data_IF_408673815277
#
_entry.id   IF_408673815277
#
_cell.length_a   1.000
_cell.length_b   1.000
_cell.length_c   1.000
_cell.angle_alpha   90.00
_cell.angle_beta   90.00
_cell.angle_gamma   90.00
#
_symmetry.space_group_name_H-M   'P 1'
#
loop_
_entity.id
_entity.type
_entity.pdbx_description
1 polymer ?
#
# COMPACT_ATOMS: atom_id res chain seq x y z
N UNK A 1 2.51 15.46 10.38
CA UNK A 1 0.82 15.04 10.47
C UNK A 1 0.15 14.29 9.49
N UNK A 2 -0.88 13.13 9.69
CA UNK A 2 -1.52 11.97 8.44
C UNK A 2 -1.60 12.93 7.73
N UNK A 3 -2.03 14.03 7.30
CA UNK A 3 -2.73 14.96 6.28
C UNK A 3 -1.04 14.91 5.47
N UNK A 4 -0.06 15.33 5.51
CA UNK A 4 1.19 15.52 5.05
C UNK A 4 1.84 13.94 4.68
N UNK A 5 2.05 12.87 5.55
CA UNK A 5 2.02 11.70 5.02
C UNK A 5 0.89 11.04 4.00
N UNK A 6 0.23 11.38 4.19
CA UNK A 6 -0.67 11.04 2.85
C UNK A 6 -0.52 11.89 1.40
N UNK A 7 0.32 12.87 1.59
CA UNK A 7 0.54 14.09 0.66
C UNK A 7 1.86 13.68 -0.22
N UNK A 8 2.76 13.31 0.62
CA UNK A 8 3.90 12.53 0.55
C UNK A 8 3.98 11.28 -0.10
N UNK A 9 3.35 10.59 -0.05
CA UNK A 9 2.68 9.10 -0.72
C UNK A 9 2.21 9.60 -1.60
N UNK A 10 1.69 10.16 -2.50
CA UNK A 10 0.94 10.79 -3.76
C UNK A 10 2.19 11.82 -4.17
N UNK A 11 3.02 12.22 -4.38
CA UNK A 11 4.30 12.95 -4.69
C UNK A 11 4.66 12.63 -5.83
N UNK A 12 5.19 12.92 -6.95
CA UNK A 12 6.06 12.38 -8.59
C UNK A 12 6.99 11.91 -7.95
N UNK A 13 7.92 12.41 -7.06
CA UNK A 13 9.54 12.43 -6.76
C UNK A 13 9.28 10.98 -5.99
N UNK A 14 10.30 9.86 -6.20
CA UNK A 14 9.96 8.84 -5.76
C UNK A 14 10.70 8.52 -4.63
N UNK A 15 11.74 9.77 -4.18
CA UNK A 15 12.33 10.03 -2.88
C UNK A 15 11.38 10.19 -1.53
N UNK A 16 10.14 11.30 -1.80
CA UNK A 16 9.18 11.17 -1.08
C UNK A 16 7.91 10.74 -0.98
N UNK A 17 7.81 9.94 -2.17
CA UNK A 17 6.76 8.36 -2.00
C UNK A 17 7.26 7.76 -0.84
N UNK A 18 8.72 7.40 -1.25
CA UNK A 18 9.21 6.78 -0.08
C UNK A 18 9.11 6.91 1.58
N UNK A 19 9.29 8.29 1.43
CA UNK A 19 9.50 8.48 2.95
C UNK A 19 7.89 8.57 3.30
N UNK A 20 6.96 9.00 2.49
CA UNK A 20 5.66 9.09 2.94
C UNK A 20 5.25 7.53 3.17
N UNK A 21 5.69 6.67 2.55
CA UNK A 21 5.28 4.67 2.92
C UNK A 21 6.26 4.83 3.82
N UNK A 22 7.09 5.14 4.00
CA UNK A 22 8.18 4.93 5.97
C UNK A 22 7.09 5.36 6.90
N UNK A 23 6.54 6.78 7.11
CA UNK A 23 5.94 7.44 7.58
C UNK A 23 4.57 6.92 8.03
N UNK A 24 3.79 6.42 7.14
CA UNK A 24 2.76 5.74 7.59
C UNK A 24 2.69 4.34 7.73
N UNK A 25 3.78 3.86 7.62
CA UNK A 25 4.36 2.32 8.18
C UNK A 25 4.68 2.65 9.63
N UNK A 26 5.46 3.41 9.71
CA UNK A 26 5.37 3.93 10.96
C UNK A 26 3.94 4.46 12.34
N UNK A 27 3.37 5.11 11.56
CA UNK A 27 2.18 5.62 11.78
C UNK A 27 0.75 4.44 11.92
N UNK A 28 0.70 3.24 11.26
CA UNK A 28 0.00 2.36 11.88
C UNK A 28 0.30 1.56 12.75
N UNK A 29 2.60 0.68 12.62
CA UNK A 29 2.88 0.43 13.36
C UNK A 29 2.82 0.66 14.99
N UNK A 30 2.17 1.97 15.26
CA UNK A 30 1.95 2.29 16.50
C UNK A 30 0.87 2.48 16.92
N UNK A 31 0.12 1.63 16.11
CA UNK A 31 -1.76 1.56 16.88
C UNK A 31 -2.42 2.70 16.75
N UNK A 32 -2.07 3.92 15.49
CA UNK A 32 -2.87 4.56 15.08
C UNK A 32 -3.53 4.12 14.00
N UNK A 33 -4.99 4.87 13.73
CA UNK A 33 -5.74 4.45 13.00
C UNK A 33 -5.86 5.43 12.04
N UNK A 34 -6.61 5.51 10.48
CA UNK A 34 -6.82 6.00 9.65
C UNK A 34 -8.38 6.25 10.11
N UNK A 35 -9.15 7.55 9.75
CA UNK A 35 -10.28 7.79 9.35
C UNK A 35 -11.03 6.96 7.90
N UNK A 36 -12.31 7.25 7.95
CA UNK A 36 -12.82 6.77 6.51
C UNK A 36 -12.67 7.49 5.43
N UNK A 37 -12.56 8.64 5.61
CA UNK A 37 -11.61 9.92 4.59
C UNK A 37 -10.28 9.53 4.12
N UNK A 38 -9.52 9.33 5.38
CA UNK A 38 -8.01 9.09 5.03
C UNK A 38 -7.84 7.70 4.65
N UNK A 39 -8.87 6.92 4.69
CA UNK A 39 -8.37 5.80 3.99
C UNK A 39 -8.45 5.30 3.03
N UNK A 40 -9.75 6.06 2.85
CA UNK A 40 -10.29 6.55 1.06
C UNK A 40 -9.39 7.04 0.26
N UNK A 41 -8.45 7.67 0.71
CA UNK A 41 -7.31 8.75 0.08
C UNK A 41 -6.30 7.40 -0.03
N UNK A 42 -5.64 6.83 0.70
CA UNK A 42 -4.69 5.89 0.74
C UNK A 42 -4.97 4.95 0.09
N UNK A 43 -6.08 3.99 -0.15
CA UNK A 43 -6.64 3.37 -1.18
C UNK A 43 -6.61 3.78 -2.53
N UNK A 44 -6.72 4.82 -2.71
CA UNK A 44 -7.30 5.34 -3.90
C UNK A 44 -5.16 6.04 -4.56
N UNK A 45 -4.44 6.08 -3.68
CA UNK A 45 -2.86 6.11 -3.91
C UNK A 45 -2.30 4.76 -4.03
N UNK A 46 -2.71 4.00 -2.81
CA UNK A 46 -2.19 2.61 -3.04
C UNK A 46 -2.58 1.85 -4.78
N UNK A 47 -3.75 1.84 -5.19
CA UNK A 47 -4.53 2.09 -6.20
C UNK A 47 -3.38 2.54 -7.65
N UNK A 48 -2.70 3.24 -7.45
CA UNK A 48 -2.08 3.81 -8.79
C UNK A 48 -0.60 3.05 -8.19
N UNK A 49 -0.13 2.92 -7.06
CA UNK A 49 1.31 2.50 -6.72
C UNK A 49 1.52 1.07 -7.47
N UNK A 50 0.67 0.41 -7.68
CA UNK A 50 0.76 -1.19 -8.56
C UNK A 50 1.25 -0.65 -9.80
N UNK A 51 1.59 0.47 -10.04
CA UNK A 51 2.14 0.93 -11.64
C UNK A 51 3.06 1.51 -11.00
N UNK A 52 4.03 1.81 -10.24
CA UNK A 52 5.38 2.32 -9.76
C UNK A 52 6.52 1.76 -10.20
N UNK A 53 6.91 2.54 -10.65
CA UNK A 53 8.15 1.96 -11.98
C UNK A 53 8.98 1.67 -11.00
N UNK A 54 9.43 2.14 -9.84
CA UNK A 54 10.79 2.34 -8.44
C UNK A 54 10.42 1.03 -8.01
N UNK A 55 11.07 0.19 -8.04
CA UNK A 55 11.29 -1.55 -6.94
C UNK A 55 11.45 -1.16 -5.91
N UNK A 56 12.20 -0.34 -5.66
CA UNK A 56 12.29 -0.02 -3.92
C UNK A 56 10.97 0.92 -3.22
N UNK A 57 10.37 1.52 -3.91
CA UNK A 57 8.98 2.29 -3.38
C UNK A 57 8.13 1.20 -3.55
N UNK A 58 7.78 0.38 -5.01
CA UNK A 58 7.28 -0.73 -4.81
C UNK A 58 7.52 -1.76 -4.03
N UNK A 59 8.14 -2.49 -3.48
CA UNK A 59 8.78 -3.13 -2.18
C UNK A 59 8.27 -2.70 -0.97
N UNK A 60 8.37 -1.67 -0.69
CA UNK A 60 8.11 -0.78 0.44
C UNK A 60 6.62 -0.37 0.13
N UNK A 61 5.77 0.14 -0.49
CA UNK A 61 4.52 -0.09 -0.48
C UNK A 61 3.94 -1.22 -0.30
N UNK A 62 4.40 -2.55 -0.81
CA UNK A 62 3.73 -4.12 -0.78
C UNK A 62 3.90 -4.42 1.17
N UNK A 63 4.53 -3.89 1.87
CA UNK A 63 5.22 -4.11 2.98
C UNK A 63 4.18 -3.36 3.67
N UNK A 64 3.71 -1.65 3.38
CA UNK A 64 2.58 -1.09 4.03
C UNK A 64 1.31 -1.12 3.60
N UNK A 65 1.22 -2.04 2.80
CA UNK A 65 -0.04 -2.88 2.41
C UNK A 65 -0.44 -3.49 3.27
N UNK A 66 0.36 -4.99 3.39
CA UNK A 66 0.10 -5.34 4.60
C UNK A 66 -0.34 -4.70 5.96
N UNK A 67 -0.11 -3.90 6.30
CA UNK A 67 0.34 -3.12 7.63
C UNK A 67 -1.50 -2.78 7.33
N UNK A 68 -1.51 -1.83 6.27
CA UNK A 68 -2.77 -1.32 6.48
C UNK A 68 -3.77 -2.07 6.19
N UNK A 69 -3.89 -3.70 5.77
CA UNK A 69 -4.99 -4.56 5.61
C UNK A 69 -5.18 -5.09 7.10
N UNK A 70 -3.85 -5.44 8.00
CA UNK A 70 -4.00 -5.56 8.98
C UNK A 70 -5.01 -4.97 10.09
N UNK A 71 -4.62 -3.43 9.80
CA UNK A 71 -5.36 -2.75 10.82
C UNK A 71 -6.64 -2.58 10.50
N UNK A 72 -6.95 -2.31 9.21
CA UNK A 72 -8.38 -1.91 8.51
C UNK A 72 -9.10 -3.20 8.04
N UNK A 73 -8.84 -3.89 8.08
CA UNK A 73 -9.18 -5.17 7.38
C UNK A 73 -10.86 -5.23 7.19
N UNK A 74 -11.72 -4.73 8.33
CA UNK A 74 -13.04 -4.45 8.31
C UNK A 74 -13.37 -3.46 7.93
N UNK A 75 -13.03 -2.02 7.12
CA UNK A 75 -13.15 -0.94 6.46
C UNK A 75 -12.59 -1.29 4.73
N UNK A 76 -11.87 -2.60 4.29
CA UNK A 76 -11.92 -2.22 3.34
C UNK A 76 -12.55 -3.08 2.03
N UNK A 77 -13.52 -3.58 2.43
CA UNK A 77 -14.54 -4.31 2.11
C UNK A 77 -15.19 -3.85 0.45
N UNK A 78 -14.79 -2.55 0.27
CA UNK A 78 -15.29 -1.90 -0.85
C UNK A 78 -14.14 -2.10 -2.23
N UNK A 79 -13.02 -1.93 -1.42
CA UNK A 79 -11.62 -2.11 -1.98
C UNK A 79 -10.87 -3.22 -2.42
N UNK A 80 -11.82 -4.43 -1.39
CA UNK A 80 -11.10 -5.43 -2.10
C UNK A 80 -11.21 -6.52 -3.25
N UNK A 81 -12.40 -5.98 -3.93
CA UNK A 81 -11.97 -6.43 -5.37
C UNK A 81 -10.87 -5.72 -5.93
N UNK A 82 -10.80 -4.64 -6.09
CA UNK A 82 -9.76 -3.78 -6.48
C UNK A 82 -8.10 -4.65 -6.08
N UNK A 83 -8.08 -4.72 -4.74
CA UNK A 83 -7.21 -4.90 -4.36
C UNK A 83 -6.73 -6.36 -5.20
N UNK A 84 -7.34 -7.36 -4.66
CA UNK A 84 -7.28 -8.93 -5.37
C UNK A 84 -7.38 -9.09 -6.75
N UNK A 85 -7.62 -8.03 -7.46
CA UNK A 85 -7.46 -7.79 -9.07
C UNK A 85 -6.34 -7.31 -9.82
N UNK A 86 -6.04 -6.61 -8.56
CA UNK A 86 -4.36 -5.86 -8.94
C UNK A 86 -3.39 -6.59 -8.30
N UNK A 87 -3.45 -7.28 -7.60
CA UNK A 87 -2.34 -8.19 -6.97
C UNK A 87 -2.57 -9.37 -7.88
N UNK A 88 -3.57 -9.95 -8.24
CA UNK A 88 -3.54 -10.95 -9.23
C UNK A 88 -3.00 -10.57 -10.42
N UNK A 89 -3.12 -9.86 -10.90
CA UNK A 89 -2.43 -8.93 -12.30
C UNK A 89 -1.47 -8.74 -12.56
N UNK A 90 -0.30 -8.21 -11.52
CA UNK A 90 0.65 -8.40 -11.01
C UNK A 90 1.67 -9.51 -10.93
N UNK A 91 0.88 -10.61 -10.20
CA UNK A 91 1.60 -11.75 -10.78
C UNK A 91 2.03 -12.61 -11.88
N UNK A 92 0.59 -11.59 -12.37
CA UNK A 92 0.80 -12.40 -14.15
C UNK A 92 2.22 -11.32 -15.15
N UNK A 93 2.98 -10.69 -14.24
CA UNK A 93 3.46 -10.32 -14.96
C UNK A 93 5.10 -10.82 -14.40
N UNK A 94 6.05 -10.58 -15.21
CA UNK A 94 7.61 -10.67 -15.13
C UNK A 94 8.08 -10.17 -13.21
N UNK A 95 8.41 -10.76 -12.47
CA UNK A 95 8.34 -9.76 -11.56
C UNK A 95 9.84 -10.75 -10.45
N UNK A 96 10.29 -9.86 -9.73
CA UNK A 96 11.77 -10.86 -9.15
C UNK A 96 10.84 -11.68 -8.15
N UNK A 97 11.16 -12.66 -7.64
CA UNK A 97 10.73 -13.66 -6.31
C UNK A 97 10.77 -13.32 -5.12
N UNK A 98 11.09 -12.20 -4.49
CA UNK A 98 11.11 -11.63 -3.45
C UNK A 98 9.94 -10.10 -3.55
N UNK A 99 9.21 -10.17 -4.71
CA UNK A 99 8.08 -9.44 -4.87
C UNK A 99 6.86 -10.26 -4.91
N UNK A 100 7.17 -11.55 -5.54
CA UNK A 100 6.12 -12.11 -5.77
C UNK A 100 5.92 -12.96 -4.28
N UNK A 101 6.83 -12.97 -3.66
CA UNK A 101 6.84 -13.54 -2.38
C UNK A 101 6.27 -12.14 -1.37
N UNK A 102 5.98 -11.29 -1.31
CA UNK A 102 5.21 -10.58 -0.84
C UNK A 102 3.71 -10.02 -1.05
N UNK A 103 3.51 -10.09 -2.60
CA UNK A 103 2.62 -10.44 -2.94
C UNK A 103 1.18 -11.65 -2.78
N UNK A 104 2.18 -12.43 -2.39
CA UNK A 104 1.69 -13.90 -1.95
C UNK A 104 1.47 -14.06 -0.39
N UNK A 105 2.09 -13.13 0.29
CA UNK A 105 1.62 -12.99 1.59
C UNK A 105 0.42 -12.16 1.78
N UNK A 106 0.26 -10.83 1.33
CA UNK A 106 -0.74 -10.24 1.36
C UNK A 106 -1.91 -10.65 0.67
N UNK A 107 -2.23 -11.71 -0.07
CA UNK A 107 -2.96 -12.62 -0.53
C UNK A 107 -3.65 -13.42 0.92
N UNK A 108 -2.44 -14.22 1.34
CA UNK A 108 -2.63 -14.92 2.49
C UNK A 108 -3.37 -13.96 3.51
N UNK A 109 -3.09 -12.60 3.68
CA UNK A 109 -4.14 -11.77 4.61
C UNK A 109 -5.81 -10.96 4.65
N UNK A 110 -5.86 -11.13 3.16
CA UNK A 110 -7.29 -10.94 2.96
C UNK A 110 -8.04 -12.02 2.88
#
# INVERSE_FOLDING_TARGET
DIKEIIEYCNRKHWGERKEGLMDLQQFLANGNTLTATELRKITDIFTKMFMDSHTKVFSLFLDTLNELIVTHHEDLGDWLYVLCTKLLNKLGTDLLASIQTKINRTLDVI
#
